data_IF_525406256752
#
_entry.id   IF_525406256752
#
_cell.length_a   1.000
_cell.length_b   1.000
_cell.length_c   1.000
_cell.angle_alpha   90.00
_cell.angle_beta   90.00
_cell.angle_gamma   90.00
#
_symmetry.space_group_name_H-M   'P 1'
#
loop_
_entity.id
_entity.type
_entity.pdbx_description
1 polymer ?
#
# COMPACT_ATOMS: atom_id res chain seq x y z
N UNK A 1 3.30 -10.90 6.38
CA UNK A 1 3.44 -11.89 4.42
C UNK A 1 5.07 -12.08 4.47
N UNK A 2 5.67 -13.09 3.48
CA UNK A 2 6.99 -13.36 3.26
C UNK A 2 7.89 -12.03 2.60
N UNK A 3 7.01 -11.37 2.03
CA UNK A 3 7.30 -9.84 1.30
C UNK A 3 7.97 -8.95 1.99
N UNK A 4 7.24 -8.75 3.54
CA UNK A 4 7.44 -7.65 4.03
C UNK A 4 6.79 -6.54 4.05
N UNK A 5 5.38 -6.80 3.52
CA UNK A 5 4.05 -5.85 3.05
C UNK A 5 3.85 -5.32 4.35
N UNK A 6 3.89 -3.88 4.46
CA UNK A 6 2.97 -3.02 5.06
C UNK A 6 1.51 -3.33 4.89
N UNK A 7 0.94 -3.08 6.77
CA UNK A 7 -1.10 -3.37 5.71
C UNK A 7 -1.20 -1.95 4.63
N UNK A 8 -0.35 -1.00 4.48
CA UNK A 8 -0.66 -0.15 3.54
C UNK A 8 -0.60 -1.06 1.95
N UNK A 9 0.32 -1.72 2.41
CA UNK A 9 0.40 -2.20 0.48
C UNK A 9 -0.79 -3.37 0.48
N UNK A 10 -0.51 -3.96 1.18
CA UNK A 10 -2.01 -5.41 1.57
C UNK A 10 -3.62 -4.34 1.18
N UNK A 11 -3.92 -3.17 1.19
CA UNK A 11 -4.94 -2.41 1.61
C UNK A 11 -4.86 -1.74 -0.48
N UNK A 12 -4.03 -1.61 -1.06
CA UNK A 12 -3.71 -1.62 -2.12
C UNK A 12 -3.77 -2.75 -3.11
N UNK A 13 -3.24 -3.36 -3.01
CA UNK A 13 -3.53 -5.01 -3.42
C UNK A 13 -5.07 -5.09 -3.43
N UNK A 14 -5.20 -5.44 -2.16
CA UNK A 14 -6.73 -5.87 -2.03
C UNK A 14 -8.05 -5.06 -2.59
N UNK A 15 -7.82 -3.91 -2.86
CA UNK A 15 -8.48 -2.92 -3.47
C UNK A 15 -9.39 -2.14 -2.08
N UNK A 16 -8.79 -2.39 -1.24
CA UNK A 16 -9.72 -1.93 0.53
C UNK A 16 -9.20 -0.30 0.31
N UNK A 17 -10.15 0.45 -0.01
CA UNK A 17 -9.86 2.26 -0.30
C UNK A 17 -10.44 2.50 0.51
N UNK A 18 -11.48 1.74 1.53
CA UNK A 18 -11.58 2.18 3.28
C UNK A 18 -10.67 1.71 3.78
N UNK A 19 -10.18 0.69 4.07
CA UNK A 19 -8.54 0.66 4.46
C UNK A 19 -7.20 1.44 4.38
N UNK A 20 -7.58 1.61 3.17
CA UNK A 20 -6.41 2.46 2.68
C UNK A 20 -6.89 4.07 2.87
N UNK A 21 -7.64 5.00 3.21
CA UNK A 21 -8.17 5.50 3.63
C UNK A 21 -8.05 5.81 5.32
N UNK A 22 -8.57 4.88 6.19
CA UNK A 22 -8.53 4.66 7.63
C UNK A 22 -6.75 4.57 7.75
N UNK A 23 -5.92 3.69 6.90
CA UNK A 23 -4.26 3.64 7.49
C UNK A 23 -3.87 5.37 7.18
N UNK A 24 -4.12 6.42 6.05
CA UNK A 24 -3.78 7.63 6.01
C UNK A 24 -4.13 8.19 6.76
N UNK A 25 -5.00 8.09 7.45
CA UNK A 25 -5.62 8.95 8.76
C UNK A 25 -4.82 8.74 10.02
N UNK A 26 -4.36 7.58 9.92
CA UNK A 26 -3.58 7.15 11.30
C UNK A 26 -2.17 7.25 11.03
N UNK A 27 -1.61 8.24 10.09
CA UNK A 27 -0.51 8.80 9.60
C UNK A 27 0.50 7.82 9.35
N UNK A 28 0.05 6.74 8.64
CA UNK A 28 0.49 5.23 7.99
C UNK A 28 1.71 5.84 7.55
N UNK A 29 2.84 5.58 7.45
CA UNK A 29 3.92 5.55 7.04
C UNK A 29 4.07 5.11 5.43
N UNK A 30 3.49 6.06 4.27
CA UNK A 30 3.77 5.56 2.73
C UNK A 30 5.44 5.26 2.08
N UNK A 31 6.21 5.66 3.01
CA UNK A 31 7.75 5.70 2.20
C UNK A 31 8.15 4.42 3.00
N UNK A 32 8.00 3.83 3.67
CA UNK A 32 8.55 2.51 4.17
C UNK A 32 7.99 1.06 3.17
N UNK A 33 9.50 0.96 2.60
CA UNK A 33 9.36 -0.38 2.12
C UNK A 33 9.09 -1.77 2.80
N UNK A 34 8.77 -2.35 1.64
CA UNK A 34 8.53 -3.81 1.95
C UNK A 34 10.31 -4.28 1.73
N UNK A 35 10.03 -6.16 1.74
CA UNK A 35 11.36 -6.75 1.39
C UNK A 35 12.05 -6.58 0.70
N UNK A 36 10.88 -6.17 -0.40
CA UNK A 36 11.59 -6.15 -2.00
C UNK A 36 12.06 -4.55 -2.41
N UNK A 37 12.08 -3.97 -1.79
CA UNK A 37 12.31 -2.63 -1.98
C UNK A 37 11.07 -1.60 -2.53
N UNK A 38 10.07 -2.44 -2.59
CA UNK A 38 9.01 -1.80 -3.30
C UNK A 38 7.90 -0.74 -2.05
N UNK A 39 7.56 0.12 -2.41
CA UNK A 39 6.97 0.88 -1.42
C UNK A 39 5.54 1.05 -1.45
N UNK A 40 4.06 1.39 -0.75
CA UNK A 40 2.91 1.66 -1.19
C UNK A 40 2.10 2.44 -2.25
N UNK A 41 3.27 3.23 -2.51
CA UNK A 41 3.16 4.07 -3.89
C UNK A 41 3.90 3.38 -5.17
N UNK A 42 4.24 2.27 -5.40
CA UNK A 42 5.22 1.64 -6.27
C UNK A 42 3.65 0.72 -6.67
N UNK A 43 2.93 -0.02 -5.23
CA UNK A 43 2.01 -1.32 -5.67
C UNK A 43 0.82 0.01 -5.80
N UNK A 44 0.48 1.11 -5.88
CA UNK A 44 -0.71 1.76 -6.32
C UNK A 44 -0.30 2.23 -7.72
N UNK A 45 0.92 2.49 -8.21
CA UNK A 45 1.64 3.17 -9.51
C UNK A 45 0.96 1.61 -10.22
N UNK A 46 1.88 0.45 -10.46
CA UNK A 46 1.35 -0.94 -10.84
C UNK A 46 -0.56 -1.33 -10.75
N UNK A 47 -0.83 -1.11 -9.91
CA UNK A 47 -2.24 -1.27 -10.23
C UNK A 47 -3.13 -0.30 -11.14
N UNK A 48 -2.49 0.97 -10.99
CA UNK A 48 -2.66 1.98 -12.28
C UNK A 48 -4.33 1.70 -12.47
N UNK A 49 -4.83 3.21 -11.69
CA UNK A 49 -6.53 3.63 -11.85
C UNK A 49 -6.99 3.53 -13.76
N UNK A 50 -7.52 2.87 -14.28
CA UNK A 50 -8.09 2.77 -15.80
C UNK A 50 -9.27 4.05 -15.41
N UNK A 51 -8.96 5.34 -16.10
CA UNK A 51 -10.17 6.09 -15.60
C UNK A 51 -11.19 5.64 -16.56
#
# INVERSE_FOLDING_TARGET
DAEGDTPLHDAISKKRDDMLGLLLDYAADITRTNNTGFNALHHAALRGNPR
#
